data_IF_423177562768
#
_entry.id   IF_423177562768
#
_cell.length_a   1.000
_cell.length_b   1.000
_cell.length_c   1.000
_cell.angle_alpha   90.00
_cell.angle_beta   90.00
_cell.angle_gamma   90.00
#
_symmetry.space_group_name_H-M   'P 1'
#
loop_
_entity.id
_entity.type
_entity.pdbx_description
1 polymer ?
#
# COMPACT_ATOMS: atom_id res chain seq x y z
N UNK A 1 -54.78 -16.52 -34.62
CA UNK A 1 -53.38 -16.04 -34.57
C UNK A 1 -52.95 -15.18 -34.24
N UNK A 2 -52.30 -14.83 -32.78
CA UNK A 2 -52.16 -13.98 -32.38
C UNK A 2 -50.19 -13.93 -32.35
N UNK A 3 -49.51 -13.53 -33.30
CA UNK A 3 -47.88 -13.48 -33.39
C UNK A 3 -47.88 -12.26 -32.37
N UNK A 4 -46.33 -13.22 -31.50
CA UNK A 4 -46.10 -12.79 -30.30
C UNK A 4 -44.77 -11.95 -30.98
N UNK A 5 -44.24 -11.08 -30.76
CA UNK A 5 -42.85 -10.10 -31.08
C UNK A 5 -42.08 -10.48 -30.10
N UNK A 6 -40.70 -10.86 -30.44
CA UNK A 6 -39.82 -11.46 -29.51
C UNK A 6 -38.96 -10.02 -29.50
N UNK A 7 -38.67 -8.90 -28.35
CA UNK A 7 -38.41 -8.43 -28.24
C UNK A 7 -36.62 -8.46 -27.58
N UNK A 8 -35.51 -8.54 -28.41
CA UNK A 8 -34.33 -9.00 -27.85
C UNK A 8 -33.40 -7.50 -27.25
N UNK A 9 -33.18 -7.80 -26.04
CA UNK A 9 -32.57 -6.63 -25.38
C UNK A 9 -31.36 -6.76 -25.42
N UNK A 10 -30.44 -5.64 -26.50
CA UNK A 10 -29.22 -5.55 -26.58
C UNK A 10 -28.43 -5.42 -24.97
N UNK A 11 -28.06 -5.65 -24.29
CA UNK A 11 -26.86 -5.48 -23.24
C UNK A 11 -25.59 -5.00 -24.11
N UNK A 12 -25.83 -4.00 -24.43
CA UNK A 12 -24.49 -2.63 -24.45
C UNK A 12 -23.88 -2.85 -23.04
N UNK A 13 -22.52 -4.05 -23.01
CA UNK A 13 -21.72 -3.63 -21.69
C UNK A 13 -20.96 -2.32 -22.17
N UNK A 14 -21.60 -0.78 -21.50
CA UNK A 14 -20.47 -0.35 -21.41
C UNK A 14 -19.49 -0.47 -20.76
N UNK A 15 -18.40 -0.41 -22.16
CA UNK A 15 -17.00 -0.70 -21.44
C UNK A 15 -16.83 0.53 -20.53
N UNK A 16 -17.32 0.96 -19.00
CA UNK A 16 -17.03 1.82 -18.61
C UNK A 16 -15.69 1.68 -17.89
N UNK A 17 -14.39 2.37 -18.44
CA UNK A 17 -12.95 2.48 -18.25
C UNK A 17 -12.82 2.96 -16.99
N UNK A 18 -11.93 1.54 -16.42
CA UNK A 18 -12.03 1.22 -15.01
C UNK A 18 -11.49 2.60 -14.44
N UNK A 19 -11.91 4.04 -13.83
CA UNK A 19 -11.64 5.06 -13.97
C UNK A 19 -11.19 5.09 -12.33
N UNK A 20 -9.72 4.75 -12.18
CA UNK A 20 -9.54 5.29 -10.95
C UNK A 20 -8.21 4.16 -10.90
N UNK A 21 -7.49 3.71 -11.48
CA UNK A 21 -5.97 3.00 -10.94
C UNK A 21 -5.42 3.28 -12.27
N UNK A 22 -4.43 4.36 -10.88
CA UNK A 22 -2.65 4.25 -12.20
C UNK A 22 -2.26 3.20 -12.76
N UNK A 23 -1.89 3.91 -14.02
CA UNK A 23 -1.50 2.88 -14.92
C UNK A 23 -0.07 2.42 -15.09
N UNK A 24 0.73 2.87 -14.19
CA UNK A 24 2.24 2.60 -13.66
C UNK A 24 1.90 1.90 -12.69
N UNK A 25 0.96 1.48 -11.86
CA UNK A 25 0.90 0.39 -10.97
C UNK A 25 0.48 -1.03 -11.54
N UNK A 26 1.12 -1.91 -11.40
CA UNK A 26 1.43 -3.21 -12.26
C UNK A 26 0.02 -3.99 -11.53
N UNK A 27 -0.35 -4.97 -12.14
CA UNK A 27 -1.40 -5.70 -12.11
C UNK A 27 -1.24 -6.85 -10.45
N UNK A 28 0.31 -6.77 -10.57
CA UNK A 28 1.16 -7.54 -9.06
C UNK A 28 0.86 -6.88 -8.30
N UNK A 29 0.45 -5.68 -7.60
CA UNK A 29 0.86 -4.70 -6.27
C UNK A 29 -0.53 -4.85 -5.47
N UNK A 30 -0.41 -3.88 -4.49
CA UNK A 30 -1.02 -3.80 -3.61
C UNK A 30 -2.17 -2.80 -4.12
N UNK A 31 -3.45 -2.94 -3.97
CA UNK A 31 -4.62 -1.73 -4.24
C UNK A 31 -5.64 -2.07 -3.12
N UNK A 32 -5.66 -0.44 -2.86
CA UNK A 32 -6.87 -0.14 -1.96
C UNK A 32 -8.32 -0.44 -2.35
N UNK A 33 -8.54 -1.20 -3.77
CA UNK A 33 -9.85 -1.69 -4.11
C UNK A 33 -9.18 -3.15 -4.87
N UNK A 34 -9.43 -4.27 -4.09
CA UNK A 34 -9.18 -5.65 -4.35
C UNK A 34 -8.00 -6.34 -4.20
N UNK A 35 -7.57 -6.94 -4.26
CA UNK A 35 -5.99 -7.33 -3.91
C UNK A 35 -5.13 -6.50 -2.61
N UNK A 36 -6.01 -6.56 -1.52
CA UNK A 36 -5.30 -5.33 -0.84
C UNK A 36 -4.25 -5.53 0.47
N UNK A 37 -4.13 -6.80 0.21
CA UNK A 37 -3.05 -7.48 1.51
C UNK A 37 -1.92 -8.51 0.73
N UNK A 38 -1.02 -8.63 2.25
CA UNK A 38 -0.01 -9.25 1.33
C UNK A 38 0.30 -9.79 3.06
N UNK A 39 0.17 -10.93 3.20
CA UNK A 39 0.51 -12.18 3.90
C UNK A 39 1.75 -12.84 4.59
N UNK A 40 2.50 -12.87 5.30
CA UNK A 40 3.65 -13.89 6.09
C UNK A 40 4.20 -14.59 4.54
N UNK A 41 5.13 -14.74 4.35
CA UNK A 41 5.42 -15.71 2.89
C UNK A 41 5.25 -14.73 1.63
N UNK A 42 4.38 -14.40 1.43
CA UNK A 42 3.82 -13.88 0.20
C UNK A 42 4.59 -12.80 -0.23
N UNK A 43 4.89 -12.70 -1.63
CA UNK A 43 5.42 -11.52 -2.40
C UNK A 43 4.95 -10.83 -3.43
N UNK A 44 4.77 -9.80 -3.59
CA UNK A 44 4.49 -9.36 -4.91
C UNK A 44 5.80 -8.62 -5.67
N UNK A 45 5.17 -8.63 -6.85
CA UNK A 45 6.95 -8.54 -8.08
C UNK A 45 6.86 -9.37 -8.71
N UNK A 46 8.50 -9.32 -9.42
CA UNK A 46 8.72 -10.56 -9.82
C UNK A 46 10.71 -11.10 -9.74
N UNK A 47 10.83 -11.78 -10.99
CA UNK A 47 12.06 -12.24 -10.52
C UNK A 47 13.39 -11.42 -10.03
N UNK A 48 13.07 -10.38 -10.78
CA UNK A 48 14.15 -9.56 -10.95
C UNK A 48 14.43 -8.29 -9.47
N UNK A 49 12.89 -8.42 -9.24
CA UNK A 49 12.30 -7.22 -7.95
C UNK A 49 11.03 -7.76 -7.35
N UNK A 50 10.97 -8.16 -6.35
CA UNK A 50 9.86 -8.66 -5.48
C UNK A 50 9.95 -7.82 -3.97
N UNK A 51 8.73 -7.44 -3.53
CA UNK A 51 8.56 -7.66 -2.06
C UNK A 51 7.93 -8.37 -1.54
N UNK A 52 8.45 -8.72 -0.50
CA UNK A 52 8.26 -10.03 0.21
C UNK A 52 7.47 -9.22 1.99
N UNK A 53 6.70 -9.75 2.35
CA UNK A 53 5.95 -9.91 3.88
C UNK A 53 7.04 -10.94 4.23
N UNK A 54 7.93 -11.56 4.86
CA UNK A 54 8.37 -12.06 5.55
C UNK A 54 7.82 -12.82 6.97
N UNK A 55 8.36 -13.98 6.92
CA UNK A 55 7.89 -15.10 8.50
C UNK A 55 8.39 -14.07 9.91
N UNK A 56 9.22 -13.52 9.58
CA UNK A 56 9.90 -12.62 10.77
C UNK A 56 9.56 -11.50 10.68
N UNK A 57 7.79 -10.82 10.49
CA UNK A 57 7.21 -9.94 10.63
C UNK A 57 8.16 -8.37 9.75
N UNK A 58 8.67 -8.43 9.21
CA UNK A 58 9.46 -7.92 7.95
C UNK A 58 8.81 -7.69 6.94
N UNK A 59 8.82 -6.37 6.41
CA UNK A 59 8.36 -6.39 4.96
C UNK A 59 9.67 -5.75 3.96
N UNK A 60 10.42 -5.91 3.12
CA UNK A 60 11.59 -6.33 2.59
C UNK A 60 11.49 -6.33 1.27
N UNK A 61 11.84 -5.16 0.71
CA UNK A 61 12.37 -4.89 -1.30
C UNK A 61 13.70 -5.42 -0.94
N UNK A 62 13.42 -7.07 -2.33
CA UNK A 62 14.61 -7.64 -2.67
C UNK A 62 14.92 -6.99 -4.33
N UNK A 63 16.12 -7.04 -4.77
CA UNK A 63 16.17 -7.13 -6.24
C UNK A 63 17.04 -8.43 -6.35
N UNK A 64 17.26 -8.81 -7.94
CA UNK A 64 17.93 -10.47 -8.73
C UNK A 64 19.17 -10.70 -7.56
N UNK A 65 18.90 -12.17 -6.86
CA UNK A 65 20.11 -12.54 -6.46
C UNK A 65 20.01 -12.72 -4.92
N UNK A 66 17.99 -11.96 -4.90
CA UNK A 66 17.82 -11.80 -3.40
C UNK A 66 18.61 -10.83 -2.48
N UNK A 67 18.99 -10.00 -3.39
CA UNK A 67 19.76 -8.51 -2.29
C UNK A 67 18.77 -7.80 -1.92
N UNK A 68 18.46 -7.56 -0.35
CA UNK A 68 17.59 -7.00 0.43
C UNK A 68 18.03 -5.27 -0.20
N UNK A 69 17.17 -4.84 -0.39
CA UNK A 69 17.76 -2.98 -0.78
C UNK A 69 17.11 -1.82 -0.08
N UNK A 70 16.13 -3.03 0.84
CA UNK A 70 14.78 -1.93 1.56
C UNK A 70 14.41 -2.65 2.75
N UNK A 71 13.84 -2.45 3.65
CA UNK A 71 13.32 -2.84 4.89
C UNK A 71 12.20 -2.19 5.69
N UNK A 72 11.29 -2.50 5.90
CA UNK A 72 10.44 -1.78 6.94
C UNK A 72 11.19 -1.89 8.69
N UNK A 73 11.99 -2.56 8.84
CA UNK A 73 12.47 -2.81 10.29
C UNK A 73 11.87 -2.99 11.43
N UNK A 74 10.79 -3.98 10.93
CA UNK A 74 10.02 -4.86 11.79
C UNK A 74 10.67 -5.99 12.27
N UNK A 75 11.34 -6.78 12.31
CA UNK A 75 11.63 -8.11 12.43
C UNK A 75 11.27 -8.13 14.06
N UNK A 76 10.74 -9.46 14.50
CA UNK A 76 9.52 -9.76 15.65
C UNK A 76 8.73 -8.47 16.11
N UNK A 77 8.37 -7.64 15.45
CA UNK A 77 7.07 -7.50 16.06
C UNK A 77 5.71 -7.87 15.86
N UNK A 78 5.29 -9.10 15.18
CA UNK A 78 4.49 -10.00 15.55
C UNK A 78 3.50 -9.43 14.08
N UNK A 79 4.07 -8.56 13.46
CA UNK A 79 3.22 -8.41 12.39
C UNK A 79 3.28 -9.30 11.36
N UNK A 80 1.86 -10.28 10.67
CA UNK A 80 1.27 -10.94 10.08
C UNK A 80 1.22 -10.82 8.71
N UNK A 81 0.34 -9.51 8.39
CA UNK A 81 0.39 -9.22 7.19
C UNK A 81 0.48 -7.57 7.18
N UNK A 82 0.44 -6.90 6.14
CA UNK A 82 0.89 -5.88 5.51
C UNK A 82 -0.75 -5.55 4.28
N UNK A 83 -0.94 -4.25 4.89
CA UNK A 83 -2.87 -3.73 3.94
C UNK A 83 -2.57 -3.10 3.27
N UNK A 84 -3.07 -2.30 2.18
CA UNK A 84 -3.14 -0.99 1.37
C UNK A 84 -4.89 -0.50 1.60
N UNK A 85 -4.88 0.65 2.52
CA UNK A 85 -5.91 0.79 3.10
C UNK A 85 -6.90 1.85 1.96
N UNK A 86 -8.02 1.91 2.33
CA UNK A 86 -8.53 2.76 1.46
C UNK A 86 -8.61 4.22 1.69
N UNK A 87 -7.91 4.98 2.76
CA UNK A 87 -7.49 6.30 2.86
C UNK A 87 -6.12 6.16 2.32
N UNK A 88 -5.50 5.69 1.93
CA UNK A 88 -3.91 5.49 1.46
C UNK A 88 -2.83 5.63 2.57
N UNK A 89 -3.38 4.76 3.56
CA UNK A 89 -2.12 4.19 4.24
C UNK A 89 -2.43 2.67 3.96
N UNK A 90 -0.55 2.32 4.17
CA UNK A 90 -0.19 0.95 4.08
C UNK A 90 0.13 0.63 5.51
N UNK A 91 -0.46 -0.43 6.10
CA UNK A 91 -0.80 -0.52 7.63
C UNK A 91 0.32 -2.19 8.02
N UNK A 92 1.13 -2.46 8.93
CA UNK A 92 0.98 -3.88 9.08
C UNK A 92 0.55 -4.46 10.18
N UNK A 93 -0.03 -5.44 10.66
CA UNK A 93 -1.19 -5.52 11.34
C UNK A 93 -0.42 -6.90 12.17
N UNK A 94 -0.86 -7.13 13.46
CA UNK A 94 -0.73 -8.49 14.08
C UNK A 94 -2.08 -9.20 13.66
N UNK A 95 -2.04 -10.51 14.29
CA UNK A 95 -3.35 -11.57 13.90
C UNK A 95 -4.44 -10.93 14.72
N UNK A 96 -4.25 -10.07 16.44
CA UNK A 96 -5.37 -9.30 16.78
C UNK A 96 -6.01 -8.28 16.23
N UNK A 97 -5.22 -8.00 14.61
CA UNK A 97 -5.54 -6.21 14.45
C UNK A 97 -5.19 -5.33 15.05
N UNK A 98 -3.99 -5.44 15.44
CA UNK A 98 -3.16 -4.39 16.35
C UNK A 98 -2.46 -3.98 15.17
N UNK A 99 -1.89 -2.46 14.89
CA UNK A 99 -1.21 -1.69 13.84
C UNK A 99 0.55 -2.06 14.63
N UNK A 100 1.71 -2.50 14.10
CA UNK A 100 2.68 -2.44 14.54
C UNK A 100 3.58 -1.12 13.48
N UNK A 101 3.11 -0.99 12.21
CA UNK A 101 3.87 -0.47 11.14
C UNK A 101 2.97 0.81 10.24
N UNK A 102 3.32 1.28 9.88
CA UNK A 102 2.36 2.02 9.14
C UNK A 102 3.44 3.10 8.03
N UNK A 103 3.20 2.98 6.81
CA UNK A 103 3.92 4.18 6.47
C UNK A 103 3.31 6.12 6.39
N UNK A 104 2.16 5.79 7.24
CA UNK A 104 1.58 7.52 7.99
C UNK A 104 1.13 7.99 6.49
N UNK A 105 0.96 7.52 5.63
CA UNK A 105 0.26 8.65 4.34
C UNK A 105 -1.29 8.43 4.20
N UNK A 106 -2.56 8.27 5.38
CA UNK A 106 -3.73 8.24 5.85
C UNK A 106 -3.85 9.80 5.14
N UNK A 107 -5.47 9.68 4.19
CA UNK A 107 -5.55 11.05 3.48
C UNK A 107 -4.98 11.78 2.76
N UNK A 108 -3.70 11.42 1.85
CA UNK A 108 -2.88 11.83 1.38
C UNK A 108 -3.17 11.63 0.14
N UNK A 109 -2.97 12.33 -0.77
CA UNK A 109 -3.28 12.01 -2.57
C UNK A 109 -4.69 12.05 -2.58
N UNK A 110 -4.75 10.87 -3.59
CA UNK A 110 -6.49 10.59 -3.94
C UNK A 110 -6.82 9.16 -4.46
N UNK A 111 -7.48 8.88 -3.77
CA UNK A 111 -8.01 7.23 -3.97
C UNK A 111 -8.22 7.07 -5.82
N UNK A 112 -8.11 5.55 -5.99
CA UNK A 112 -8.28 4.36 -4.86
C UNK A 112 -6.52 4.62 -4.98
N UNK A 113 -5.89 3.96 -3.98
CA UNK A 113 -4.42 3.80 -3.92
C UNK A 113 -3.73 2.37 -4.41
N UNK A 114 -2.49 2.24 -4.98
CA UNK A 114 -1.68 1.50 -5.11
C UNK A 114 -0.67 1.28 -4.50
N UNK A 115 -0.11 0.17 -3.56
CA UNK A 115 1.79 -0.25 -3.77
C UNK A 115 2.22 -1.51 -4.19
N UNK A 116 3.23 -0.74 -4.71
CA UNK A 116 3.68 -1.63 -5.68
C UNK A 116 5.38 -1.24 -6.00
N UNK A 117 5.81 -2.13 -6.64
CA UNK A 117 7.52 -1.92 -7.18
C UNK A 117 7.65 -1.33 -8.18
N UNK A 118 7.36 0.05 -8.51
CA UNK A 118 7.17 0.75 -10.29
C UNK A 118 8.35 0.20 -10.62
N UNK A 119 7.98 -0.59 -12.30
CA UNK A 119 9.28 -0.34 -12.78
C UNK A 119 9.10 0.56 -14.21
N UNK A 120 10.31 1.67 -13.96
CA UNK A 120 10.23 2.45 -15.28
C UNK A 120 11.85 2.64 -15.72
N UNK A 121 11.74 2.74 -17.40
CA UNK A 121 13.38 2.39 -17.79
C UNK A 121 14.24 3.74 -17.11
N UNK A 122 13.51 4.61 -16.61
CA UNK A 122 13.93 5.63 -16.28
C UNK A 122 14.87 5.42 -14.45
N UNK A 123 14.26 4.86 -13.83
CA UNK A 123 14.23 4.68 -12.96
C UNK A 123 14.79 3.39 -12.06
N UNK A 124 15.48 2.74 -11.33
CA UNK A 124 16.00 1.52 -10.55
C UNK A 124 14.75 1.53 -9.88
N UNK A 125 14.09 0.34 -10.08
CA UNK A 125 13.30 0.12 -9.18
C UNK A 125 12.76 0.69 -8.01
N UNK A 126 11.27 1.48 -7.87
CA UNK A 126 10.96 1.93 -6.52
C UNK A 126 9.92 1.30 -6.02
N UNK A 127 9.90 1.29 -4.89
CA UNK A 127 8.70 1.07 -3.75
C UNK A 127 7.83 2.13 -3.76
N UNK A 128 6.57 2.21 -3.91
CA UNK A 128 6.23 3.48 -3.65
C UNK A 128 4.60 3.41 -3.23
N UNK A 129 4.11 4.02 -2.88
CA UNK A 129 2.25 4.06 -2.88
C UNK A 129 2.40 5.44 -3.76
N UNK A 130 1.21 5.06 -4.65
CA UNK A 130 0.79 5.76 -6.00
C UNK A 130 -0.78 5.89 -5.44
N UNK A 131 -0.86 6.99 -6.22
CA UNK A 131 -2.79 7.57 -6.23
C UNK A 131 -3.56 7.22 -7.41
N UNK A 132 -4.59 7.86 -7.40
CA UNK A 132 -5.34 7.75 -8.97
C UNK A 132 -5.17 8.56 -10.32
N UNK A 133 -3.75 9.38 -9.48
CA UNK A 133 -3.43 10.47 -10.61
C UNK A 133 -2.34 9.96 -11.02
N UNK A 134 -1.79 9.28 -10.70
CA UNK A 134 -0.43 8.54 -10.82
C UNK A 134 0.62 9.48 -10.33
N UNK A 135 0.77 9.87 -8.92
CA UNK A 135 1.61 10.79 -8.20
C UNK A 135 2.16 9.75 -7.05
N UNK A 136 3.26 9.78 -6.71
CA UNK A 136 4.09 9.52 -5.00
C UNK A 136 3.33 9.89 -4.58
N UNK A 137 2.82 9.61 -3.59
CA UNK A 137 1.99 9.80 -2.31
C UNK A 137 3.43 9.34 -0.96
N UNK A 138 3.99 7.86 -1.81
CA UNK A 138 5.22 7.53 -0.90
C UNK A 138 6.29 7.00 -1.50
N UNK A 139 7.81 6.56 -1.12
CA UNK A 139 8.40 6.26 -1.98
C UNK A 139 9.77 5.82 -1.23
N UNK A 140 10.11 4.76 -0.57
CA UNK A 140 11.59 4.52 -0.60
C UNK A 140 12.86 4.83 -0.44
N UNK A 141 12.98 6.09 -1.37
CA UNK A 141 14.02 6.72 -1.54
C UNK A 141 14.13 8.11 -0.57
N UNK A 142 12.51 8.51 0.21
CA UNK A 142 12.51 9.43 0.72
C UNK A 142 11.93 10.64 -0.62
N UNK A 143 11.02 10.70 -0.89
CA UNK A 143 10.10 12.18 -1.57
C UNK A 143 11.13 12.92 -2.39
N UNK A 144 11.44 12.16 -3.48
CA UNK A 144 11.80 12.83 -4.47
C UNK A 144 11.04 13.37 -5.75
N UNK A 145 10.05 14.41 -5.54
CA UNK A 145 9.15 14.90 -6.90
C UNK A 145 8.44 16.07 -6.97
N UNK A 146 9.02 17.56 -7.38
CA UNK A 146 8.85 18.36 -7.97
C UNK A 146 7.43 18.90 -7.19
N UNK A 147 6.93 19.00 -5.66
CA UNK A 147 6.00 19.87 -5.70
C UNK A 147 6.26 19.84 -3.55
N UNK A 148 7.67 20.22 -3.60
CA UNK A 148 7.64 20.74 -2.19
C UNK A 148 7.92 22.01 -1.71
N UNK A 149 6.90 22.82 -1.40
CA UNK A 149 6.77 23.97 -0.45
C UNK A 149 7.62 23.01 1.05
N UNK A 150 9.10 24.12 1.19
CA UNK A 150 9.87 23.70 2.26
C UNK A 150 9.44 23.89 3.45
N UNK A 151 8.28 23.72 4.00
CA UNK A 151 7.59 23.94 5.30
C UNK A 151 6.82 22.22 6.17
N UNK A 152 7.14 21.52 5.16
CA UNK A 152 6.78 20.13 5.95
C UNK A 152 7.69 19.19 6.38
N UNK A 153 8.00 19.52 7.90
CA UNK A 153 9.19 19.31 8.57
C UNK A 153 9.54 17.59 8.41
N UNK A 154 10.70 16.97 8.40
CA UNK A 154 11.41 16.31 9.12
C UNK A 154 11.07 15.12 8.96
N UNK A 155 10.89 14.14 7.97
CA UNK A 155 10.51 12.95 7.72
C UNK A 155 12.34 11.81 7.80
N UNK A 156 12.81 11.58 9.02
CA UNK A 156 13.91 10.61 9.27
C UNK A 156 13.18 9.28 9.55
N UNK A 157 12.61 8.24 8.80
CA UNK A 157 12.53 6.84 9.30
C UNK A 157 10.94 6.45 10.11
N UNK A 158 10.28 5.90 9.71
CA UNK A 158 8.83 4.88 10.27
C UNK A 158 9.09 5.01 11.87
N UNK A 159 8.86 5.95 13.12
CA UNK A 159 9.29 5.50 14.49
C UNK A 159 8.43 4.38 14.57
N UNK A 160 8.94 3.25 15.55
CA UNK A 160 8.38 2.37 16.63
C UNK A 160 6.98 2.84 17.36
N UNK A 161 5.77 2.43 16.75
CA UNK A 161 4.74 2.95 17.61
C UNK A 161 5.08 1.84 18.58
N UNK A 162 5.70 2.07 19.98
CA UNK A 162 5.34 1.49 21.36
C UNK A 162 3.77 1.94 21.51
N UNK A 163 2.90 1.08 22.44
CA UNK A 163 2.00 0.64 22.27
C UNK A 163 1.34 2.12 23.06
N UNK A 164 0.42 2.38 22.19
CA UNK A 164 -0.74 3.30 23.39
C UNK A 164 -1.67 2.98 24.11
N UNK A 165 -1.24 2.08 25.85
CA UNK A 165 -1.74 2.13 26.55
C UNK A 165 -2.94 2.75 27.18
N UNK A 166 -4.26 2.87 27.26
CA UNK A 166 -5.13 3.47 27.80
C UNK A 166 -5.20 3.37 29.11
N UNK A 167 -4.90 4.89 29.78
CA UNK A 167 -4.96 4.73 31.31
C UNK A 167 -5.61 6.13 31.52
N UNK A 168 -6.92 6.15 31.24
CA UNK A 168 -7.96 6.61 31.77
C UNK A 168 -8.72 6.30 32.95
N UNK A 169 -8.59 7.16 34.20
CA UNK A 169 -9.22 7.52 35.26
C UNK A 169 -8.88 5.63 36.81
N UNK A 170 -8.23 6.26 37.04
CA UNK A 170 -9.24 6.84 38.83
C UNK A 170 -8.10 7.08 39.86
N UNK A 171 -8.70 8.24 40.71
CA UNK A 171 -8.29 8.29 42.18
C UNK A 171 -6.81 9.42 42.47
N UNK A 172 -6.93 10.63 43.43
CA UNK A 172 -8.38 11.34 44.02
C UNK A 172 -7.68 12.59 44.41
N UNK A 173 -8.36 13.56 44.72
CA UNK A 173 -8.50 14.34 45.32
C UNK A 173 -7.98 14.22 46.95
N UNK A 174 -7.02 14.83 47.23
CA UNK A 174 -6.75 15.95 48.09
C UNK A 174 -5.50 16.53 48.34
#
# INVERSE_FOLDING_TARGET
MKTAILIATLVIATIVPIAGECGMCSRNGLFSTGRNKLSRGESIGNNNVRVQMQWDSNLVLYLSGGRAVWASDTQGSGGVEIVMQGDGNLVMYKEDGKPVWSSQTNNQGYPPYCFDNLYDASIIYDLAIMDSRCTHVWSKKGMTSSRMNATDGNFSSPIFIETMQENATSNATK
#
